data_IF_819456602406
#
_entry.id   IF_819456602406
#
_cell.length_a   1.000
_cell.length_b   1.000
_cell.length_c   1.000
_cell.angle_alpha   90.00
_cell.angle_beta   90.00
_cell.angle_gamma   90.00
#
_symmetry.space_group_name_H-M   'P 1'
#
loop_
_entity.id
_entity.type
_entity.pdbx_description
1 polymer ?
#
# COMPACT_ATOMS: atom_id res chain seq x y z
N UNK A 1 -27.60 23.95 10.27
CA UNK A 1 -27.00 24.03 9.39
C UNK A 1 -26.12 22.21 9.40
N UNK A 2 -25.92 21.76 10.40
CA UNK A 2 -25.08 19.92 10.30
C UNK A 2 -25.85 19.90 9.13
N UNK A 3 -27.08 19.24 9.63
CA UNK A 3 -27.95 18.70 8.50
C UNK A 3 -27.76 18.98 7.31
N UNK A 4 -27.92 20.48 6.82
CA UNK A 4 -27.88 20.99 5.36
C UNK A 4 -26.25 20.49 4.69
N UNK A 5 -25.26 20.60 5.77
CA UNK A 5 -23.91 20.19 5.37
C UNK A 5 -23.55 19.11 4.98
N UNK A 6 -24.26 18.07 6.11
CA UNK A 6 -24.25 16.81 4.98
C UNK A 6 -25.54 16.32 4.17
N UNK A 7 -26.45 17.46 3.88
CA UNK A 7 -27.23 17.05 2.45
C UNK A 7 -26.38 17.59 1.37
N UNK A 8 -25.87 18.23 1.20
CA UNK A 8 -24.76 18.92 0.45
C UNK A 8 -23.68 18.16 0.35
N UNK A 9 -23.28 17.43 1.01
CA UNK A 9 -22.32 16.55 0.58
C UNK A 9 -22.38 15.22 0.01
N UNK A 10 -24.05 14.52 0.77
CA UNK A 10 -24.04 13.49 -0.03
C UNK A 10 -24.86 13.48 -1.05
N UNK A 11 -25.74 14.84 -1.56
CA UNK A 11 -26.68 14.70 -2.40
C UNK A 11 -26.03 15.92 -3.41
N UNK A 12 -25.17 16.79 -3.30
CA UNK A 12 -25.14 17.95 -3.76
C UNK A 12 -24.45 17.34 -5.32
N UNK A 13 -24.74 17.46 -6.32
CA UNK A 13 -24.61 17.82 -7.49
C UNK A 13 -23.03 18.88 -8.44
N UNK A 14 -22.85 19.76 -7.29
CA UNK A 14 -21.65 20.55 -7.88
C UNK A 14 -20.65 20.57 -6.76
N UNK A 15 -19.64 20.06 -7.63
CA UNK A 15 -18.18 19.92 -7.32
C UNK A 15 -17.74 20.98 -6.15
N UNK A 16 -18.46 22.50 -6.49
CA UNK A 16 -18.00 23.83 -5.50
C UNK A 16 -18.56 23.59 -5.03
N UNK A 17 -20.17 23.23 -4.31
CA UNK A 17 -20.56 22.96 -2.91
C UNK A 17 -20.27 21.92 -2.31
N UNK A 18 -19.83 21.02 -2.49
CA UNK A 18 -18.73 19.59 -1.83
C UNK A 18 -17.67 20.96 -0.88
N UNK A 19 -16.47 21.20 -1.86
CA UNK A 19 -15.38 21.54 -1.34
C UNK A 19 -15.85 22.91 -0.57
N UNK A 20 -16.95 23.72 -1.07
CA UNK A 20 -17.11 24.80 0.19
C UNK A 20 -17.91 23.95 1.15
N UNK A 21 -18.83 22.60 1.70
CA UNK A 21 -19.11 21.97 3.23
C UNK A 21 -17.67 21.50 4.04
N UNK A 22 -16.74 21.01 2.44
CA UNK A 22 -15.49 20.94 3.73
C UNK A 22 -14.70 21.71 4.26
N UNK A 23 -14.77 22.83 3.97
CA UNK A 23 -14.28 23.96 5.01
C UNK A 23 -15.15 24.24 6.40
N UNK A 24 -15.86 23.92 6.85
CA UNK A 24 -16.56 23.46 7.61
C UNK A 24 -16.78 21.98 8.37
N UNK A 25 -16.52 21.16 8.05
CA UNK A 25 -15.98 19.84 8.52
C UNK A 25 -14.34 19.55 8.95
N UNK A 26 -14.29 18.74 10.06
CA UNK A 26 -13.02 18.41 10.57
C UNK A 26 -13.44 17.06 10.72
N UNK A 27 -11.80 16.42 10.26
CA UNK A 27 -12.15 14.83 10.41
C UNK A 27 -12.02 14.61 11.88
N UNK A 28 -12.58 14.07 12.41
CA UNK A 28 -12.56 13.89 13.56
C UNK A 28 -12.36 12.06 14.02
N UNK A 29 -12.05 11.15 14.93
CA UNK A 29 -11.46 9.71 15.27
C UNK A 29 -12.89 9.40 15.81
N UNK A 30 -13.33 8.40 14.91
CA UNK A 30 -14.82 8.12 15.59
C UNK A 30 -14.98 7.27 17.25
N UNK A 31 -15.76 7.78 18.07
CA UNK A 31 -15.80 7.59 19.20
C UNK A 31 -16.00 5.85 19.73
N UNK A 32 -16.88 5.16 18.54
CA UNK A 32 -16.88 3.73 18.84
C UNK A 32 -15.66 3.28 18.29
N UNK A 33 -15.31 2.75 17.32
CA UNK A 33 -14.21 2.37 16.88
C UNK A 33 -12.91 2.89 16.89
N UNK A 34 -12.90 3.58 17.63
CA UNK A 34 -11.60 5.24 17.73
C UNK A 34 -10.19 4.78 16.57
N UNK A 35 -11.15 5.01 15.67
CA UNK A 35 -10.28 4.87 14.27
C UNK A 35 -9.87 3.42 13.83
N UNK A 36 -10.40 2.36 14.32
CA UNK A 36 -10.28 0.90 14.29
C UNK A 36 -10.80 0.46 12.61
N UNK A 37 -11.61 1.22 12.68
CA UNK A 37 -12.64 1.04 11.23
C UNK A 37 -13.59 -0.43 11.52
N UNK A 38 -13.69 -0.59 12.57
CA UNK A 38 -14.17 -2.15 12.83
C UNK A 38 -15.44 -2.39 13.89
N UNK A 39 -16.03 -2.90 14.02
CA UNK A 39 -17.27 -3.30 15.12
C UNK A 39 -15.94 -3.91 16.28
N UNK A 40 -16.57 -3.93 17.19
CA UNK A 40 -15.75 -4.85 18.73
C UNK A 40 -16.23 -6.12 18.42
N UNK A 41 -17.04 -6.29 17.52
CA UNK A 41 -17.38 -8.03 17.19
C UNK A 41 -15.95 -8.87 16.59
N UNK A 42 -15.73 -7.60 15.50
CA UNK A 42 -14.88 -8.02 14.46
C UNK A 42 -13.17 -7.93 15.32
N UNK A 43 -13.03 -6.90 16.22
CA UNK A 43 -11.95 -6.87 16.61
C UNK A 43 -11.30 -8.03 17.97
N UNK A 44 -12.73 -8.27 18.33
CA UNK A 44 -12.93 -9.79 18.93
C UNK A 44 -12.27 -10.97 18.49
N UNK A 45 -11.93 -11.03 17.25
CA UNK A 45 -11.08 -12.19 16.71
C UNK A 45 -10.01 -12.27 16.37
N UNK A 46 -9.01 -12.66 16.70
CA UNK A 46 -7.18 -12.83 17.04
C UNK A 46 -6.87 -14.09 16.27
N UNK A 47 -5.62 -13.46 15.40
CA UNK A 47 -4.62 -14.78 14.63
C UNK A 47 -3.74 -14.74 15.98
N UNK A 48 -3.54 -15.62 16.72
CA UNK A 48 -2.06 -15.45 17.74
C UNK A 48 -2.71 -15.03 18.27
N UNK A 49 -1.48 -13.41 18.33
CA UNK A 49 -1.60 -12.81 19.40
C UNK A 49 -2.76 -11.15 19.13
N UNK A 50 -2.53 -11.07 17.50
CA UNK A 50 -3.14 -10.09 17.07
C UNK A 50 -4.67 -9.84 16.57
N UNK A 51 -5.33 -9.14 16.41
CA UNK A 51 -6.35 -9.20 15.64
C UNK A 51 -5.98 -8.18 14.38
N UNK A 52 -6.80 -7.87 13.43
CA UNK A 52 -6.58 -6.77 11.97
C UNK A 52 -7.09 -5.59 12.27
N UNK A 53 -6.89 -4.76 13.05
CA UNK A 53 -6.82 -3.27 13.39
C UNK A 53 -5.15 -3.45 13.56
N UNK A 54 -4.80 -3.94 14.28
CA UNK A 54 -3.40 -4.34 15.17
C UNK A 54 -2.54 -4.70 13.90
N UNK A 55 -2.71 -5.29 12.81
CA UNK A 55 -1.99 -6.00 12.02
C UNK A 55 -1.61 -4.73 10.60
N UNK A 56 -2.77 -4.59 10.52
CA UNK A 56 -3.08 -3.42 9.46
C UNK A 56 -2.33 -1.93 9.83
N UNK A 57 -2.49 -1.69 11.44
CA UNK A 57 -1.06 -0.81 11.87
C UNK A 57 0.46 -1.00 12.06
N UNK A 58 0.48 -2.12 12.08
CA UNK A 58 1.86 -2.13 11.42
C UNK A 58 2.64 -1.65 10.44
N UNK A 59 4.21 -1.19 10.61
CA UNK A 59 4.53 -1.02 9.44
C UNK A 59 4.48 -2.41 7.95
N UNK A 60 5.38 -2.36 7.31
CA UNK A 60 5.13 -3.43 6.51
C UNK A 60 6.52 -4.29 6.85
N UNK A 61 7.54 -4.08 7.20
CA UNK A 61 8.72 -4.83 8.39
C UNK A 61 8.39 -5.38 8.83
N UNK A 62 7.62 -5.26 10.62
CA UNK A 62 7.13 -5.73 11.53
C UNK A 62 5.95 -6.68 10.60
N UNK A 63 5.13 -6.31 10.04
CA UNK A 63 4.18 -7.17 9.32
C UNK A 63 4.58 -8.81 8.89
N UNK A 64 5.26 -7.93 7.93
CA UNK A 64 6.51 -9.54 7.50
C UNK A 64 7.12 -10.38 8.43
N UNK A 65 7.65 -9.68 9.37
CA UNK A 65 7.80 -10.12 10.75
C UNK A 65 7.17 -11.38 10.81
N UNK A 66 6.12 -10.85 11.69
CA UNK A 66 4.75 -11.51 12.17
C UNK A 66 4.27 -12.89 11.52
N UNK A 67 4.31 -12.33 10.03
CA UNK A 67 3.79 -13.59 8.86
C UNK A 67 4.63 -14.37 8.80
N UNK A 68 5.81 -14.33 9.62
CA UNK A 68 7.00 -15.38 9.56
C UNK A 68 6.96 -16.28 10.74
N UNK A 69 5.97 -15.90 11.94
CA UNK A 69 6.36 -16.45 13.04
C UNK A 69 4.99 -17.27 12.75
N UNK A 70 3.36 -16.23 12.34
CA UNK A 70 2.65 -16.70 13.06
C UNK A 70 1.99 -18.28 12.25
N UNK A 71 2.76 -18.92 11.41
CA UNK A 71 2.08 -20.29 11.47
C UNK A 71 2.84 -21.63 12.29
N UNK A 72 3.90 -20.75 13.29
CA UNK A 72 4.71 -21.68 14.12
C UNK A 72 3.60 -21.45 15.61
N UNK A 73 2.26 -21.07 15.38
CA UNK A 73 1.95 -20.83 16.65
C UNK A 73 -0.04 -21.56 15.81
N UNK A 74 -0.01 -21.79 14.93
CA UNK A 74 -1.06 -22.35 14.60
C UNK A 74 -1.31 -24.35 14.61
N UNK A 75 -2.63 -24.75 14.72
CA UNK A 75 -2.84 -26.11 14.96
C UNK A 75 -2.45 -26.61 13.23
N UNK A 76 -2.57 -28.02 12.90
CA UNK A 76 -2.49 -27.94 11.43
C UNK A 76 -3.62 -28.06 10.70
N UNK A 77 -4.15 -28.25 11.27
CA UNK A 77 -5.90 -27.47 10.24
C UNK A 77 -5.75 -26.65 9.74
N UNK A 78 -5.44 -25.06 10.96
CA UNK A 78 -5.21 -23.80 10.48
C UNK A 78 -4.39 -23.27 9.74
N UNK A 79 -3.12 -24.44 9.81
CA UNK A 79 -1.89 -24.59 8.67
C UNK A 79 -2.18 -24.61 7.31
N UNK A 80 -3.15 -26.04 7.37
CA UNK A 80 -3.47 -26.19 5.94
C UNK A 80 -4.24 -25.24 5.24
N UNK A 81 -5.28 -24.66 6.21
CA UNK A 81 -6.68 -23.87 5.46
C UNK A 81 -5.28 -22.29 5.06
N UNK A 82 -4.28 -21.94 5.99
CA UNK A 82 -3.70 -20.75 5.80
C UNK A 82 -2.32 -20.67 4.81
N UNK A 83 -1.94 -21.51 4.34
CA UNK A 83 -0.61 -21.76 3.81
C UNK A 83 -0.74 -21.15 2.76
N UNK A 84 -1.50 -21.42 1.48
CA UNK A 84 -1.78 -20.67 -0.06
C UNK A 84 -1.89 -19.20 0.87
N UNK A 85 -3.00 -18.68 1.12
CA UNK A 85 -3.09 -17.27 1.95
C UNK A 85 -1.98 -16.92 2.26
N UNK A 86 -1.42 -17.16 3.36
CA UNK A 86 -0.18 -16.59 4.15
C UNK A 86 0.77 -16.06 2.85
N UNK A 87 1.04 -17.59 2.20
CA UNK A 87 1.80 -17.01 0.95
C UNK A 87 1.97 -16.29 -0.21
N UNK A 88 0.85 -15.87 -0.67
CA UNK A 88 -0.13 -14.81 -1.19
C UNK A 88 -0.04 -13.61 -0.35
N UNK A 89 -0.25 -12.81 0.56
CA UNK A 89 0.07 -11.84 1.32
C UNK A 89 1.40 -11.93 1.69
N UNK A 90 2.51 -12.30 2.12
CA UNK A 90 3.35 -12.70 2.02
C UNK A 90 4.37 -12.24 0.91
N UNK A 91 4.04 -12.71 -0.55
CA UNK A 91 4.87 -12.42 -1.78
C UNK A 91 3.90 -10.81 -2.06
N UNK A 92 3.09 -10.29 -1.89
CA UNK A 92 2.28 -9.17 -1.69
C UNK A 92 2.83 -8.13 -1.22
N UNK A 93 3.37 -8.08 0.15
CA UNK A 93 4.78 -7.57 1.14
C UNK A 93 5.83 -7.32 0.73
N UNK A 94 6.28 -8.58 0.32
CA UNK A 94 7.86 -8.25 -0.21
C UNK A 94 8.18 -7.66 -1.22
N UNK A 95 6.66 -7.32 -2.58
CA UNK A 95 6.70 -6.51 -3.27
C UNK A 95 6.68 -4.94 -2.57
N UNK A 96 6.00 -4.65 -2.26
CA UNK A 96 5.99 -3.25 -1.37
C UNK A 96 7.48 -3.02 -0.56
N UNK A 97 8.16 -4.18 -0.17
CA UNK A 97 9.24 -3.54 0.84
C UNK A 97 10.21 -3.27 -0.32
N UNK A 98 10.25 -3.99 -1.68
CA UNK A 98 10.98 -3.99 -2.88
C UNK A 98 11.20 -2.71 -3.39
N UNK A 99 10.02 -1.73 -3.49
CA UNK A 99 9.82 -0.54 -4.22
C UNK A 99 10.01 -0.27 -2.42
N UNK A 100 11.02 0.03 -1.66
CA UNK A 100 11.10 0.48 -1.00
C UNK A 100 9.83 1.76 0.41
N UNK A 101 8.92 0.76 0.60
CA UNK A 101 7.64 1.13 1.02
C UNK A 101 7.49 0.31 2.52
N UNK A 102 8.84 0.29 3.13
CA UNK A 102 8.96 -0.62 4.51
C UNK A 102 8.13 0.15 5.45
N UNK A 103 8.27 1.35 5.37
CA UNK A 103 7.38 2.46 6.73
C UNK A 103 6.03 2.76 6.53
N UNK A 104 5.60 1.92 5.37
CA UNK A 104 3.88 2.04 5.51
C UNK A 104 3.32 1.04 6.16
N UNK A 105 1.97 1.56 6.46
CA UNK A 105 0.47 0.60 7.20
C UNK A 105 -0.18 0.87 5.94
N UNK A 106 -1.13 -0.82 6.32
CA UNK A 106 -2.08 -1.30 5.58
C UNK A 106 -3.37 -0.07 5.92
N UNK A 107 -3.18 0.28 7.20
CA UNK A 107 -3.95 1.50 7.47
C UNK A 107 -3.84 3.02 6.97
N UNK A 108 -2.83 3.29 6.51
CA UNK A 108 -2.52 4.14 5.96
C UNK A 108 -3.96 4.96 4.87
N UNK A 109 -4.35 6.00 5.02
CA UNK A 109 -4.94 7.03 4.48
C UNK A 109 -4.54 6.94 2.80
N UNK A 110 -5.42 6.58 1.51
CA UNK A 110 -4.42 7.01 0.26
C UNK A 110 -4.43 8.73 -0.05
N UNK A 111 -5.81 9.23 0.43
CA UNK A 111 -5.03 10.86 0.99
C UNK A 111 -3.81 11.22 0.96
N UNK A 112 -2.89 10.79 1.90
CA UNK A 112 -2.37 11.15 2.82
C UNK A 112 -0.91 10.69 2.13
N UNK A 113 -0.94 9.75 1.11
CA UNK A 113 0.12 9.44 0.10
C UNK A 113 0.55 10.14 -0.38
N UNK A 114 2.33 10.22 -0.77
CA UNK A 114 2.78 11.47 -2.19
C UNK A 114 2.61 10.51 -3.03
N UNK A 115 2.87 11.49 -3.98
CA UNK A 115 2.53 11.09 -5.60
C UNK A 115 3.65 9.75 -5.89
N UNK A 116 4.53 9.78 -5.36
CA UNK A 116 5.91 8.45 -5.65
C UNK A 116 5.35 7.64 -4.96
N UNK A 117 4.89 7.76 -3.59
CA UNK A 117 4.37 6.28 -2.93
C UNK A 117 2.97 5.98 -3.79
N UNK A 118 1.87 7.07 -4.21
CA UNK A 118 1.07 6.05 -5.17
C UNK A 118 1.40 5.33 -6.07
N UNK A 119 2.53 5.96 -6.84
CA UNK A 119 2.98 5.33 -8.14
C UNK A 119 3.77 3.69 -7.70
N UNK A 120 4.61 4.03 -6.43
CA UNK A 120 5.40 2.47 -5.98
C UNK A 120 4.51 1.44 -5.73
N UNK A 121 3.50 1.85 -4.94
CA UNK A 121 2.33 1.10 -4.84
C UNK A 121 1.73 0.52 -5.73
N UNK A 122 1.02 0.75 -7.11
CA UNK A 122 0.84 0.81 -7.93
C UNK A 122 1.91 -0.18 -9.22
N UNK A 123 3.08 0.27 -8.97
CA UNK A 123 4.22 -0.65 -9.70
C UNK A 123 4.14 -2.22 -8.89
N UNK A 124 4.24 -2.26 -7.48
CA UNK A 124 4.54 -3.42 -6.38
C UNK A 124 3.15 -4.33 -6.63
N UNK A 125 2.07 -3.28 -6.98
CA UNK A 125 0.89 -4.58 -7.43
C UNK A 125 0.66 -5.07 -9.05
N UNK A 126 1.47 -4.06 -9.87
CA UNK A 126 1.70 -4.69 -10.93
C UNK A 126 2.73 -6.01 -10.96
N UNK A 127 4.16 -5.36 -10.33
CA UNK A 127 5.26 -6.90 -10.61
C UNK A 127 4.37 -7.63 -10.06
N UNK A 128 3.10 -7.71 -8.85
CA UNK A 128 2.53 -8.89 -8.31
C UNK A 128 1.79 -9.25 -9.14
N UNK A 129 1.13 -9.18 -10.22
CA UNK A 129 0.13 -9.43 -11.28
C UNK A 129 0.70 -10.62 -12.29
N UNK A 130 1.72 -10.45 -11.85
CA UNK A 130 2.95 -10.87 -13.35
C UNK A 130 2.43 -10.98 -14.52
N UNK A 131 1.80 -9.95 -15.23
CA UNK A 131 1.42 -9.46 -16.46
C UNK A 131 2.48 -9.19 -17.76
N UNK A 132 2.36 -10.00 -18.92
CA UNK A 132 3.30 -9.81 -19.68
C UNK A 132 2.54 -8.80 -21.05
N UNK A 133 3.67 -8.67 -21.70
CA UNK A 133 3.44 -7.83 -22.47
C UNK A 133 2.83 -6.54 -22.82
N UNK A 134 2.72 -6.01 -21.23
CA UNK A 134 2.54 -4.68 -20.79
C UNK A 134 3.43 -3.41 -20.96
N UNK A 135 3.21 -2.00 -21.49
CA UNK A 135 3.74 -1.17 -21.74
C UNK A 135 3.95 -0.23 -20.21
N UNK A 136 4.66 -0.14 -19.58
CA UNK A 136 4.55 0.44 -18.35
C UNK A 136 5.17 2.19 -18.60
N UNK A 137 4.78 3.26 -18.22
CA UNK A 137 5.20 4.65 -18.22
C UNK A 137 5.55 5.29 -16.84
N UNK A 138 6.68 4.77 -16.50
CA UNK A 138 6.69 5.80 -15.08
C UNK A 138 7.81 6.86 -15.10
N UNK A 139 6.86 8.27 -14.31
CA UNK A 139 7.47 9.39 -14.25
C UNK A 139 8.29 9.81 -12.87
N UNK A 140 9.20 9.76 -12.69
CA UNK A 140 10.65 10.10 -11.41
C UNK A 140 9.93 9.33 -10.59
N UNK A 141 10.00 8.01 -10.79
CA UNK A 141 9.28 7.00 -9.71
C UNK A 141 10.92 6.79 -8.62
N UNK A 142 11.57 7.11 -8.95
CA UNK A 142 12.95 7.23 -7.83
C UNK A 142 12.45 8.67 -6.90
N UNK A 143 12.19 9.84 -6.90
CA UNK A 143 11.30 10.93 -6.40
C UNK A 143 11.02 10.20 -4.64
N UNK A 144 11.83 11.17 -3.87
CA UNK A 144 11.95 11.26 -2.06
C UNK A 144 12.73 9.69 -1.74
N UNK A 145 13.11 8.81 -2.17
CA UNK A 145 14.16 7.44 -2.39
C UNK A 145 15.01 8.39 -1.83
N UNK A 146 15.64 7.16 -1.20
CA UNK A 146 17.09 7.31 -0.52
C UNK A 146 17.92 6.62 -1.64
N UNK A 147 19.55 6.74 -1.98
CA UNK A 147 20.04 6.21 -2.70
C UNK A 147 19.88 4.37 -2.50
N UNK A 148 20.32 3.70 -1.79
CA UNK A 148 19.89 3.06 -1.38
C UNK A 148 18.74 1.86 -2.28
N UNK A 149 17.19 2.90 -1.54
CA UNK A 149 16.43 1.88 -2.15
C UNK A 149 15.84 2.48 -3.52
N UNK A 150 16.62 2.93 -4.02
CA UNK A 150 16.85 3.42 -5.53
C UNK A 150 17.39 1.97 -6.31
N UNK A 151 18.29 1.68 -5.50
CA UNK A 151 19.01 -0.19 -6.21
C UNK A 151 17.75 -0.75 -5.93
N UNK A 152 16.82 -0.93 -4.96
CA UNK A 152 15.79 -1.99 -5.43
C UNK A 152 14.93 -1.37 -6.16
N UNK A 153 14.79 0.10 -6.10
CA UNK A 153 13.54 -0.09 -7.51
C UNK A 153 14.04 -0.37 -8.82
N UNK A 154 15.23 -0.27 -9.35
CA UNK A 154 16.20 -0.29 -10.02
C UNK A 154 15.94 -1.94 -10.75
N UNK A 155 16.06 -2.41 -9.63
CA UNK A 155 16.32 -3.84 -9.57
C UNK A 155 14.46 -4.78 -9.89
N UNK A 156 13.61 -4.15 -9.10
CA UNK A 156 12.41 -4.48 -9.80
C UNK A 156 11.83 -3.98 -11.06
N UNK A 157 12.22 -2.71 -11.14
CA UNK A 157 11.69 -2.55 -13.11
C UNK A 157 12.73 -3.53 -14.22
N UNK A 158 13.70 -4.23 -13.39
CA UNK A 158 14.71 -5.05 -14.36
C UNK A 158 13.74 -6.16 -14.33
N UNK A 159 13.24 -7.00 -13.43
CA UNK A 159 12.35 -8.15 -13.15
C UNK A 159 11.50 -7.85 -13.80
N UNK A 160 10.52 -6.66 -13.96
CA UNK A 160 9.49 -6.32 -14.52
C UNK A 160 9.71 -6.47 -16.09
N UNK A 161 10.57 -5.78 -16.94
CA UNK A 161 11.38 -6.12 -18.03
C UNK A 161 11.37 -7.57 -18.30
N UNK A 162 12.28 -8.28 -17.87
CA UNK A 162 12.54 -9.30 -17.62
C UNK A 162 11.64 -10.82 -17.94
N UNK A 163 10.23 -9.98 -17.49
CA UNK A 163 8.91 -11.01 -17.35
C UNK A 163 8.30 -10.53 -18.93
N UNK A 164 9.18 -9.79 -19.95
CA UNK A 164 8.67 -9.87 -21.16
C UNK A 164 8.09 -8.29 -21.36
N UNK A 165 8.43 -7.49 -20.25
CA UNK A 165 7.43 -6.28 -20.30
C UNK A 165 8.07 -4.98 -21.18
N UNK A 166 7.92 -4.19 -21.46
CA UNK A 166 8.36 -2.78 -21.66
C UNK A 166 8.43 -2.01 -20.76
N UNK A 167 9.42 -1.50 -20.06
CA UNK A 167 9.43 -0.65 -19.03
C UNK A 167 9.83 1.17 -19.53
N UNK A 168 9.62 2.22 -19.80
CA UNK A 168 9.99 3.53 -20.10
C UNK A 168 10.01 4.25 -18.10
N UNK A 169 10.97 4.67 -18.49
CA UNK A 169 11.27 5.35 -16.92
C UNK A 169 11.75 6.87 -17.24
N UNK A 170 11.05 8.28 -16.60
CA UNK A 170 11.45 9.32 -17.11
C UNK A 170 12.09 10.04 -15.72
N UNK A 171 13.30 10.22 -15.49
CA UNK A 171 13.92 10.58 -14.69
C UNK A 171 14.58 12.10 -14.81
N UNK A 172 14.39 13.50 -13.49
CA UNK A 172 15.25 14.24 -14.48
C UNK A 172 16.54 14.70 -13.28
N UNK A 173 16.80 13.50 -12.71
CA UNK A 173 18.14 13.29 -12.06
C UNK A 173 19.56 13.12 -13.02
N UNK A 174 20.01 13.98 -13.12
CA UNK A 174 21.56 13.92 -13.72
C UNK A 174 22.27 12.27 -14.01
N UNK A 175 22.79 12.71 -15.28
CA UNK A 175 23.48 11.56 -15.54
C UNK A 175 24.67 10.39 -15.46
N UNK A 176 24.43 10.10 -13.60
CA UNK A 176 25.21 9.15 -13.10
C UNK A 176 24.42 7.61 -13.73
N UNK A 177 23.20 7.79 -13.64
CA UNK A 177 22.51 6.25 -13.77
C UNK A 177 21.53 6.09 -14.93
N UNK A 178 22.14 6.60 -16.20
CA UNK A 178 21.50 6.87 -17.53
C UNK A 178 22.27 5.51 -18.60
N UNK A 179 23.36 5.24 -18.09
CA UNK A 179 24.32 4.28 -18.90
C UNK A 179 23.91 2.90 -18.09
N UNK A 180 23.09 2.34 -17.30
CA UNK A 180 22.97 1.02 -16.63
C UNK A 180 21.44 0.10 -16.99
N UNK A 181 20.54 1.07 -17.73
CA UNK A 181 19.16 0.57 -17.91
C UNK A 181 18.79 0.31 -19.72
N UNK A 182 20.25 0.24 -20.68
CA UNK A 182 20.24 -0.16 -21.83
C UNK A 182 20.55 -1.97 -22.19
#
# INVERSE_FOLDING_TARGET
VVKYLHDVMENGESSNGQKWADQFLAECVCPECKGQKLNQEALSYRIWDKNISQLANMDLVELREWLNEVENHMDDQQRQIATEILKEIRTRIDFLLEVGLDYLSLNRQAATLSGGESQRIRLATQIGSQLVNVLYILDEPSIGLHQRDNDRLIRSLKELRDLGNTVIVVEHRSEEHTSELQ
#
